data_IF_026836326006
#
_entry.id   IF_026836326006
#
_cell.length_a   1.000
_cell.length_b   1.000
_cell.length_c   1.000
_cell.angle_alpha   90.00
_cell.angle_beta   90.00
_cell.angle_gamma   90.00
#
_symmetry.space_group_name_H-M   'P 1'
#
loop_
_entity.id
_entity.type
_entity.pdbx_description
1 polymer ?
#
# COMPACT_ATOMS: atom_id res chain seq x y z
N UNK A 1 31.38 6.99 57.82
CA UNK A 1 31.32 6.15 56.50
C UNK A 1 30.09 5.50 56.31
N UNK A 2 29.41 6.07 55.47
CA UNK A 2 27.95 5.26 55.49
C UNK A 2 28.50 4.32 54.04
N UNK A 3 28.13 2.91 54.84
CA UNK A 3 28.67 1.63 53.66
C UNK A 3 26.83 1.49 53.15
N UNK A 4 26.57 2.25 51.64
CA UNK A 4 25.59 2.36 50.63
C UNK A 4 25.67 0.72 50.59
N UNK A 5 24.23 0.34 51.34
CA UNK A 5 23.80 -0.77 51.33
C UNK A 5 23.43 -1.24 49.26
N UNK A 6 24.11 -2.10 48.75
CA UNK A 6 23.82 -2.66 47.30
C UNK A 6 22.89 -3.47 47.56
N UNK A 7 21.44 -3.34 47.41
CA UNK A 7 20.21 -3.77 47.26
C UNK A 7 20.33 -4.97 46.63
N UNK A 8 20.93 -5.77 47.08
CA UNK A 8 21.02 -7.22 45.81
C UNK A 8 19.38 -7.39 45.10
N UNK A 9 19.41 -7.37 44.05
CA UNK A 9 18.10 -7.74 43.35
C UNK A 9 17.90 -9.54 43.21
N UNK A 10 16.56 -9.59 43.84
CA UNK A 10 15.78 -11.00 43.91
C UNK A 10 16.06 -11.57 42.64
N UNK A 11 16.28 -12.78 42.31
CA UNK A 11 15.57 -13.53 41.50
C UNK A 11 14.18 -12.93 40.93
N UNK A 12 13.24 -12.91 41.98
CA UNK A 12 12.08 -12.30 41.98
C UNK A 12 11.70 -10.73 41.65
N UNK A 13 12.50 -9.85 41.88
CA UNK A 13 12.59 -8.74 41.44
C UNK A 13 13.22 -8.40 40.21
N UNK A 14 14.21 -9.52 39.51
CA UNK A 14 14.94 -9.58 38.18
C UNK A 14 13.56 -9.95 37.82
N UNK A 15 12.43 -11.09 37.47
CA UNK A 15 11.61 -11.55 36.99
C UNK A 15 10.40 -10.24 36.87
N UNK A 16 10.32 -9.70 37.64
CA UNK A 16 9.39 -8.34 37.85
C UNK A 16 9.45 -7.68 37.05
N UNK A 17 10.66 -7.38 36.95
CA UNK A 17 11.20 -6.07 35.94
C UNK A 17 11.89 -6.44 34.21
N UNK A 18 11.61 -7.98 33.99
CA UNK A 18 11.52 -8.33 32.72
C UNK A 18 9.93 -8.50 32.90
N UNK A 19 9.25 -8.54 33.39
CA UNK A 19 8.03 -8.80 32.47
C UNK A 19 7.48 -7.88 32.50
N UNK A 20 7.79 -6.35 33.03
CA UNK A 20 7.33 -5.06 33.05
C UNK A 20 8.07 -4.43 31.92
N UNK A 21 9.27 -4.71 31.04
CA UNK A 21 9.81 -4.62 30.22
C UNK A 21 8.71 -5.06 29.30
N UNK A 22 9.02 -6.13 29.12
CA UNK A 22 7.80 -6.87 28.43
C UNK A 22 6.73 -6.21 27.61
N UNK A 23 5.86 -5.85 28.97
CA UNK A 23 4.19 -5.56 29.19
C UNK A 23 4.94 -4.03 28.12
N UNK A 24 5.83 -3.25 28.35
CA UNK A 24 6.27 -2.40 27.73
C UNK A 24 6.40 -1.94 26.32
N UNK A 25 6.93 -2.91 25.77
CA UNK A 25 7.46 -3.47 24.71
C UNK A 25 6.14 -4.01 23.94
N UNK A 26 5.20 -4.75 24.53
CA UNK A 26 4.17 -5.19 23.42
C UNK A 26 3.09 -3.92 23.87
N UNK A 27 2.86 -3.31 24.41
CA UNK A 27 1.95 -2.25 24.47
C UNK A 27 2.57 -0.50 23.05
N UNK A 28 4.19 -0.10 23.34
CA UNK A 28 4.79 0.32 22.22
C UNK A 28 4.13 -0.10 20.79
N UNK A 29 4.59 -1.44 20.78
CA UNK A 29 4.04 -2.45 19.37
C UNK A 29 2.94 -2.21 19.13
N UNK A 30 1.91 -2.36 20.12
CA UNK A 30 0.66 -2.16 19.65
C UNK A 30 -0.06 -0.63 19.73
N UNK A 31 1.03 0.52 19.67
CA UNK A 31 0.99 1.62 19.70
C UNK A 31 1.50 1.80 18.17
N UNK A 32 2.18 0.96 17.23
CA UNK A 32 2.85 1.70 16.22
C UNK A 32 2.33 0.94 15.71
N UNK A 33 1.44 -0.63 15.65
CA UNK A 33 0.25 -0.95 14.43
C UNK A 33 -0.79 -0.53 14.41
N UNK A 34 -0.86 -0.15 15.78
CA UNK A 34 -2.36 0.91 15.36
C UNK A 34 -2.74 2.15 15.76
N UNK A 35 -1.44 2.72 15.78
CA UNK A 35 -1.39 4.11 16.16
C UNK A 35 -1.48 5.06 14.15
N UNK A 36 -0.90 5.93 14.03
CA UNK A 36 -0.90 6.90 13.10
C UNK A 36 -2.13 7.98 13.68
N UNK A 37 -1.73 8.99 12.98
CA UNK A 37 -2.87 10.17 12.35
C UNK A 37 -4.14 9.91 11.85
N UNK A 38 -4.94 10.78 12.28
CA UNK A 38 -6.38 9.99 11.79
C UNK A 38 -6.46 10.90 9.75
N UNK A 39 -6.61 10.34 9.15
CA UNK A 39 -6.23 10.69 7.47
C UNK A 39 -7.69 11.28 7.53
N UNK A 40 -7.80 12.56 7.26
CA UNK A 40 -8.58 13.41 6.57
C UNK A 40 -8.73 13.70 5.31
N UNK A 41 -7.77 13.22 4.63
CA UNK A 41 -7.81 13.16 2.89
C UNK A 41 -9.50 13.04 2.20
N UNK A 42 -9.92 13.80 1.46
CA UNK A 42 -11.24 13.88 0.78
C UNK A 42 -10.66 12.65 -0.70
N UNK A 43 -11.24 11.80 -0.65
CA UNK A 43 -10.90 11.00 -1.84
C UNK A 43 -12.15 10.67 -2.74
N UNK A 44 -11.99 10.42 -4.24
CA UNK A 44 -13.27 10.60 -4.80
C UNK A 44 -12.40 9.78 -5.97
N UNK A 45 -13.02 9.00 -7.03
CA UNK A 45 -12.71 8.93 -8.36
C UNK A 45 -12.87 9.84 -9.20
N UNK A 46 -10.99 10.01 -10.10
CA UNK A 46 -10.92 10.76 -10.96
C UNK A 46 -11.09 10.05 -11.92
N UNK A 47 -12.32 10.78 -12.85
CA UNK A 47 -12.64 10.25 -14.32
C UNK A 47 -11.94 10.37 -15.14
N UNK A 48 -11.89 9.63 -16.21
CA UNK A 48 -11.08 9.07 -17.11
C UNK A 48 -11.74 9.77 -18.51
N UNK A 49 -11.78 8.53 -19.45
CA UNK A 49 -12.33 8.79 -20.66
C UNK A 49 -13.58 8.91 -20.80
N UNK A 50 -14.78 9.36 -21.19
CA UNK A 50 -16.12 8.94 -21.21
C UNK A 50 -16.80 7.65 -21.94
N UNK A 51 -18.03 6.63 -20.78
CA UNK A 51 -17.78 5.37 -21.62
C UNK A 51 -17.00 4.74 -20.59
N UNK A 52 -15.68 5.01 -20.00
CA UNK A 52 -14.51 3.69 -19.99
C UNK A 52 -15.16 2.44 -19.01
N UNK A 53 -14.70 1.55 -19.61
CA UNK A 53 -15.24 0.50 -18.34
C UNK A 53 -13.83 -0.55 -17.78
N UNK A 54 -13.01 0.70 -17.19
CA UNK A 54 -11.84 0.78 -16.64
C UNK A 54 -11.46 0.96 -15.42
N UNK A 55 -10.78 0.82 -14.75
CA UNK A 55 -10.67 1.45 -13.74
C UNK A 55 -9.56 1.06 -12.89
N UNK A 56 -8.20 2.12 -12.83
CA UNK A 56 -6.68 2.27 -11.85
C UNK A 56 -7.08 2.56 -10.98
N UNK A 57 -6.58 1.34 -9.67
CA UNK A 57 -6.80 1.62 -8.67
C UNK A 57 -5.16 1.41 -7.81
N UNK A 58 -4.96 2.23 -7.00
CA UNK A 58 -3.34 1.83 -6.57
C UNK A 58 -4.12 2.50 -4.98
N UNK A 59 -2.96 1.75 -4.29
CA UNK A 59 -1.83 2.42 -3.08
C UNK A 59 -0.52 2.75 -3.02
N UNK A 60 -0.21 4.17 -2.78
CA UNK A 60 0.78 4.88 -2.69
C UNK A 60 1.23 5.13 -1.34
N UNK A 61 2.44 5.18 -0.73
CA UNK A 61 2.80 5.63 0.47
C UNK A 61 2.72 6.88 0.48
N UNK A 62 2.90 7.51 -0.77
CA UNK A 62 2.81 9.07 -0.69
C UNK A 62 1.19 9.65 -0.23
N UNK A 63 0.39 8.60 -1.02
CA UNK A 63 -0.90 9.69 -0.23
C UNK A 63 -1.19 9.05 1.39
N UNK A 64 -0.39 8.58 2.13
CA UNK A 64 -0.94 7.92 3.18
C UNK A 64 -0.14 8.20 4.31
N UNK A 65 1.08 9.32 4.01
CA UNK A 65 2.18 10.22 4.71
C UNK A 65 2.00 11.72 4.88
N UNK A 66 2.85 11.85 5.77
CA UNK A 66 2.70 13.86 5.72
C UNK A 66 4.16 13.97 4.70
N UNK A 67 4.50 14.55 3.54
CA UNK A 67 5.54 14.09 2.74
C UNK A 67 6.51 15.30 3.04
N UNK A 68 5.72 16.30 4.10
CA UNK A 68 6.96 17.10 4.49
C UNK A 68 7.72 16.23 5.75
N UNK A 69 7.94 15.52 6.18
CA UNK A 69 8.13 14.67 7.38
C UNK A 69 8.84 13.96 7.04
N UNK A 70 8.64 12.90 5.69
CA UNK A 70 9.09 11.51 5.65
C UNK A 70 10.74 11.69 5.50
N UNK A 71 11.37 10.57 6.05
CA UNK A 71 12.49 10.25 6.20
C UNK A 71 13.55 9.90 4.91
N UNK A 72 14.85 9.69 4.98
CA UNK A 72 15.21 10.09 3.39
C UNK A 72 15.08 8.70 2.68
N UNK A 73 14.93 7.59 3.21
CA UNK A 73 14.46 5.77 2.56
C UNK A 73 13.30 6.18 2.25
N UNK A 74 12.60 6.63 2.62
CA UNK A 74 10.78 6.63 2.31
C UNK A 74 10.80 7.74 1.33
N UNK A 75 11.58 8.76 1.05
CA UNK A 75 11.67 9.56 -0.04
C UNK A 75 12.15 8.84 -1.54
N UNK A 76 12.63 7.99 -1.09
CA UNK A 76 13.20 6.81 -2.53
C UNK A 76 12.14 6.29 -3.24
N UNK A 77 10.76 6.20 -2.34
CA UNK A 77 9.96 6.24 -3.04
C UNK A 77 9.14 7.10 -3.77
N UNK A 78 9.38 8.24 -3.72
CA UNK A 78 8.94 9.53 -4.20
C UNK A 78 9.67 9.76 -5.94
N UNK A 79 9.04 10.42 -6.88
CA UNK A 79 9.17 11.27 -7.63
C UNK A 79 8.97 12.89 -8.24
N UNK A 80 9.64 13.27 -8.72
CA UNK A 80 9.07 14.71 -8.98
C UNK A 80 8.79 14.83 -10.51
N UNK A 81 8.09 15.07 -10.85
CA UNK A 81 7.67 15.46 -12.59
C UNK A 81 8.65 16.83 -13.06
N UNK A 82 8.25 17.01 -14.48
CA UNK A 82 8.87 18.68 -14.70
C UNK A 82 8.03 19.71 -14.42
N UNK A 83 7.14 19.49 -13.92
CA UNK A 83 6.21 20.74 -13.13
C UNK A 83 6.74 20.76 -11.92
N UNK A 84 7.43 19.57 -11.28
CA UNK A 84 7.67 20.35 -9.83
C UNK A 84 6.94 19.42 -8.89
N UNK A 85 5.64 19.02 -9.39
CA UNK A 85 4.53 17.81 -8.30
C UNK A 85 5.70 16.62 -7.51
N UNK A 86 5.55 16.56 -6.61
CA UNK A 86 6.26 14.95 -5.84
C UNK A 86 4.70 14.02 -6.09
N UNK A 87 5.16 12.57 -6.32
CA UNK A 87 3.88 11.98 -6.70
C UNK A 87 4.97 10.25 -5.89
N UNK A 88 4.15 9.74 -5.19
CA UNK A 88 4.67 8.18 -4.98
C UNK A 88 5.02 7.27 -6.31
N UNK A 89 5.58 6.78 -6.40
CA UNK A 89 6.40 5.75 -7.13
C UNK A 89 5.02 4.97 -8.25
N UNK A 90 4.31 4.49 -7.03
CA UNK A 90 3.35 3.83 -7.47
C UNK A 90 2.25 4.30 -8.53
N UNK A 91 1.55 5.43 -7.42
CA UNK A 91 0.90 6.83 -7.85
C UNK A 91 1.52 6.91 -9.30
N UNK A 92 2.53 7.21 -9.79
CA UNK A 92 2.99 7.84 -11.05
C UNK A 92 2.77 6.51 -11.98
N UNK A 93 3.26 5.42 -11.58
CA UNK A 93 2.74 4.29 -12.59
C UNK A 93 1.54 4.00 -13.16
N UNK A 94 0.29 4.35 -11.96
CA UNK A 94 -0.78 4.38 -11.93
C UNK A 94 -1.39 5.75 -12.84
N UNK A 95 -0.86 6.75 -12.95
CA UNK A 95 -0.96 7.80 -13.62
C UNK A 95 -0.51 7.53 -14.95
N UNK A 96 0.48 6.68 -15.40
CA UNK A 96 0.46 6.09 -17.13
C UNK A 96 -0.46 5.04 -17.09
N UNK A 97 -1.02 4.70 -16.67
CA UNK A 97 -2.12 3.57 -16.62
C UNK A 97 -3.04 4.45 -17.04
N UNK A 98 -3.53 5.16 -16.33
CA UNK A 98 -5.06 6.03 -16.46
C UNK A 98 -4.37 6.41 -18.34
N UNK A 99 -3.64 7.53 -18.43
CA UNK A 99 -3.12 8.28 -19.35
C UNK A 99 -3.17 6.91 -20.64
N UNK A 100 -2.70 5.78 -20.15
CA UNK A 100 -2.67 4.98 -21.85
C UNK A 100 -3.78 4.50 -22.04
N UNK A 101 -4.86 4.19 -20.97
CA UNK A 101 -6.16 3.41 -21.01
C UNK A 101 -7.08 4.42 -21.03
N UNK A 102 -7.10 5.26 -20.49
CA UNK A 102 -8.44 6.32 -20.52
C UNK A 102 -9.09 5.87 -19.11
N UNK A 103 -8.63 5.27 -18.14
CA UNK A 103 -9.13 4.46 -16.80
C UNK A 103 -9.68 5.88 -16.35
N UNK A 104 -10.95 5.35 -15.87
CA UNK A 104 -10.60 6.41 -14.32
C UNK A 104 -9.46 5.79 -13.01
N UNK A 105 -9.27 6.78 -12.13
CA UNK A 105 -8.30 6.48 -11.46
C UNK A 105 -8.79 6.74 -9.75
N UNK A 106 -8.73 5.83 -9.51
CA UNK A 106 -8.87 5.83 -7.77
C UNK A 106 -7.26 5.63 -6.67
N UNK A 107 -7.29 6.59 -5.62
CA UNK A 107 -5.82 5.81 -4.91
C UNK A 107 -6.66 5.45 -3.34
N UNK A 108 -6.18 4.18 -3.09
CA UNK A 108 -6.81 3.44 -2.00
C UNK A 108 -5.92 4.48 -0.39
N UNK A 109 -7.15 5.01 -0.01
CA UNK A 109 -6.90 5.75 1.33
C UNK A 109 -6.94 5.63 2.68
N UNK A 110 -6.10 5.00 3.87
CA UNK A 110 -6.20 4.25 5.09
C UNK A 110 -7.12 5.43 5.75
N UNK A 111 -7.66 5.09 6.67
CA UNK A 111 -8.58 5.60 7.71
C UNK A 111 -7.31 6.74 8.67
N UNK A 112 -6.10 5.51 8.92
CA UNK A 112 -5.16 6.42 9.78
C UNK A 112 -4.08 6.17 9.09
N UNK A 113 -3.20 7.66 9.15
CA UNK A 113 -1.68 7.46 8.17
C UNK A 113 -1.22 6.39 8.42
N UNK A 114 -0.16 5.82 7.47
CA UNK A 114 1.34 5.37 7.82
C UNK A 114 2.28 6.80 8.33
N UNK A 115 3.54 5.88 8.82
CA UNK A 115 4.36 6.42 9.38
C UNK A 115 5.48 7.55 8.11
N UNK A 116 5.98 8.53 8.82
CA UNK A 116 6.96 9.26 8.25
C UNK A 116 8.22 8.49 7.70
N UNK A 117 8.52 7.62 9.03
CA UNK A 117 9.66 7.18 9.16
C UNK A 117 9.37 5.92 8.64
N UNK A 118 10.30 5.38 7.91
CA UNK A 118 10.53 3.96 6.92
C UNK A 118 10.68 2.91 8.25
N UNK A 119 11.66 2.67 8.99
CA UNK A 119 11.12 1.53 10.30
C UNK A 119 10.44 1.39 10.54
N UNK A 120 9.07 2.43 11.03
CA UNK A 120 8.17 2.51 11.54
C UNK A 120 6.87 2.10 10.81
N UNK A 121 7.05 2.58 9.63
CA UNK A 121 5.73 1.77 8.56
C UNK A 121 6.54 0.71 8.15
N UNK A 122 7.35 0.28 7.92
CA UNK A 122 8.15 -1.22 7.52
C UNK A 122 7.69 -2.28 8.64
N UNK A 123 7.91 -1.65 9.98
CA UNK A 123 7.27 -2.68 11.51
C UNK A 123 5.88 -2.47 11.30
N UNK A 124 5.30 -1.76 11.10
CA UNK A 124 3.60 -1.75 11.26
C UNK A 124 2.98 -2.21 9.60
N UNK A 125 3.69 -2.57 8.44
CA UNK A 125 3.61 -3.54 7.49
C UNK A 125 3.51 -4.97 7.41
N UNK A 126 4.81 -5.25 8.50
CA UNK A 126 5.28 -6.19 8.66
C UNK A 126 3.80 -6.61 9.99
N UNK A 127 3.60 -6.44 10.48
CA UNK A 127 2.45 -7.41 11.55
C UNK A 127 1.33 -6.88 11.07
N UNK A 128 0.89 -6.17 10.35
CA UNK A 128 -0.35 -6.26 9.52
C UNK A 128 -0.47 -7.25 8.47
N UNK A 129 0.86 -7.76 7.80
CA UNK A 129 0.91 -8.79 7.26
C UNK A 129 0.70 -10.18 8.22
N UNK A 130 1.59 -10.22 9.11
CA UNK A 130 1.50 -11.41 9.80
C UNK A 130 0.16 -11.69 10.00
N UNK A 131 -0.47 -10.52 10.93
CA UNK A 131 -1.75 -10.92 11.71
C UNK A 131 -3.16 -11.05 10.63
N UNK A 132 -2.17 -11.04 9.00
CA UNK A 132 -3.28 -10.55 8.24
C UNK A 132 -4.37 -9.38 8.80
N UNK A 133 -4.34 -8.26 8.98
CA UNK A 133 -4.79 -7.33 9.65
C UNK A 133 -5.75 -6.33 8.83
N UNK A 134 -6.73 -6.01 8.37
CA UNK A 134 -7.27 -4.90 7.27
C UNK A 134 -7.29 -3.86 7.95
N UNK A 135 -6.02 -3.08 7.21
CA UNK A 135 -6.80 -1.45 7.38
C UNK A 135 -8.19 -0.32 7.32
N UNK A 136 -8.86 -0.25 8.05
CA UNK A 136 -9.91 0.67 7.36
C UNK A 136 -9.29 1.74 7.03
N UNK A 137 -10.14 1.70 5.24
CA UNK A 137 -9.95 2.41 4.17
C UNK A 137 -11.29 3.83 4.82
N UNK A 138 -11.19 4.81 3.80
CA UNK A 138 -12.03 5.52 3.71
C UNK A 138 -12.53 6.42 2.06
N UNK A 139 -13.58 6.98 1.94
CA UNK A 139 -13.85 7.61 0.69
C UNK A 139 -13.65 6.83 -0.35
N UNK A 140 -14.11 5.03 -0.04
CA UNK A 140 -14.52 4.20 -0.89
C UNK A 140 -15.73 4.34 -2.30
N UNK A 141 -15.20 4.13 -3.14
CA UNK A 141 -16.15 4.35 -4.48
C UNK A 141 -17.71 3.40 -3.91
N UNK A 142 -18.52 3.48 -4.10
CA UNK A 142 -20.22 3.19 -4.26
C UNK A 142 -20.02 1.69 -4.11
N UNK A 143 -19.62 1.48 -5.63
CA UNK A 143 -19.63 0.20 -6.44
C UNK A 143 -18.81 0.24 -7.16
N UNK A 144 -18.09 -0.55 -8.15
CA UNK A 144 -17.35 -0.98 -8.62
C UNK A 144 -18.21 -1.93 -10.28
N UNK A 145 -19.52 -1.86 -10.11
CA UNK A 145 -20.13 -2.27 -11.15
C UNK A 145 -19.96 -2.10 -12.42
N UNK A 146 -20.12 -1.32 -12.77
CA UNK A 146 -18.79 -0.63 -14.34
C UNK A 146 -18.11 -0.79 -14.78
N UNK A 147 -17.23 -1.36 -14.12
CA UNK A 147 -15.89 -1.80 -14.64
C UNK A 147 -15.96 -3.58 -14.51
N UNK A 148 -15.38 -3.57 -16.25
CA UNK A 148 -14.49 -5.12 -16.21
C UNK A 148 -13.60 -5.28 -16.16
N UNK A 149 -12.82 -4.10 -16.06
CA UNK A 149 -11.30 -4.48 -15.90
C UNK A 149 -10.93 -3.25 -14.83
N UNK A 150 -10.16 -3.89 -13.59
CA UNK A 150 -9.42 -3.29 -12.73
C UNK A 150 -8.08 -3.44 -12.43
N UNK A 151 -7.11 -2.45 -13.10
CA UNK A 151 -5.81 -2.26 -13.15
C UNK A 151 -5.34 -2.08 -11.35
N UNK A 152 -4.70 -2.76 -10.62
CA UNK A 152 -4.35 -2.09 -9.42
C UNK A 152 -2.63 -2.24 -9.50
N UNK A 153 -2.95 -1.16 -8.53
CA UNK A 153 -1.33 -0.96 -8.37
C UNK A 153 -0.93 -0.56 -6.69
N UNK A 154 -0.02 -1.20 -6.04
CA UNK A 154 1.01 -1.10 -5.15
C UNK A 154 2.68 -1.42 -4.93
N UNK A 155 2.88 -0.86 -3.61
CA UNK A 155 4.53 -0.93 -3.74
C UNK A 155 4.80 -2.18 -3.05
N UNK A 156 5.81 -2.97 -3.39
CA UNK A 156 5.56 -5.00 -2.75
C UNK A 156 6.47 -4.38 -1.74
N UNK A 157 5.78 -4.61 -0.18
CA UNK A 157 5.93 -4.50 1.10
C UNK A 157 5.83 -6.32 2.13
N UNK A 158 7.29 -6.54 2.30
CA UNK A 158 7.59 -8.09 2.96
C UNK A 158 7.45 -8.70 1.81
N UNK A 159 7.30 -8.80 0.39
CA UNK A 159 7.07 -9.40 -0.55
C UNK A 159 6.36 -9.79 -1.38
N UNK A 160 5.08 -8.96 -0.50
CA UNK A 160 3.50 -9.23 -0.90
C UNK A 160 2.93 -7.82 -1.13
N UNK A 161 1.78 -7.99 -1.52
CA UNK A 161 0.41 -6.51 -1.70
C UNK A 161 0.41 -5.78 -0.13
N UNK A 162 0.59 -4.57 -0.29
CA UNK A 162 0.05 -4.12 1.82
C UNK A 162 -1.12 -4.97 1.62
N UNK A 163 -1.37 -4.91 2.97
CA UNK A 163 -2.87 -4.95 3.60
C UNK A 163 -3.65 -4.04 3.04
N UNK A 164 -4.03 -3.11 2.72
CA UNK A 164 -4.82 -2.07 2.35
C UNK A 164 -5.23 -2.52 0.63
N UNK A 165 -4.46 -3.11 0.29
CA UNK A 165 -5.32 -3.50 -1.03
C UNK A 165 -6.46 -5.21 -0.99
N UNK A 166 -5.87 -6.06 0.37
CA UNK A 166 -6.95 -7.08 0.56
C UNK A 166 -7.92 -5.88 1.40
N UNK A 167 -8.00 -4.75 2.00
CA UNK A 167 -9.09 -4.16 2.51
C UNK A 167 -10.08 -3.70 1.46
N UNK A 168 -9.41 -3.11 0.40
CA UNK A 168 -10.03 -2.61 -0.73
C UNK A 168 -10.88 -4.05 -1.59
N UNK A 169 -10.63 -4.66 -1.79
CA UNK A 169 -11.07 -6.28 -2.36
C UNK A 169 -12.04 -6.84 -1.40
N UNK A 170 -11.81 -6.86 0.18
CA UNK A 170 -12.95 -7.86 0.72
C UNK A 170 -14.36 -6.26 1.20
N UNK A 171 -14.43 -4.90 0.34
CA UNK A 171 -15.18 -4.24 0.12
C UNK A 171 -16.38 -4.79 -1.31
N UNK A 172 -15.51 -4.95 -2.09
CA UNK A 172 -16.18 -5.27 -3.49
C UNK A 172 -16.34 -7.08 -3.99
N UNK A 173 -17.56 -7.19 -4.42
CA UNK A 173 -17.89 -8.17 -5.60
C UNK A 173 -16.80 -8.10 -6.90
N UNK A 174 -15.46 -9.02 -6.81
CA UNK A 174 -15.07 -8.76 -7.80
C UNK A 174 -15.12 -10.01 -9.01
N UNK A 175 -16.24 -10.46 -9.19
CA UNK A 175 -16.50 -12.13 -9.74
C UNK A 175 -16.78 -11.79 -11.26
N UNK A 176 -15.77 -12.34 -12.21
CA UNK A 176 -15.82 -12.10 -13.61
C UNK A 176 -15.32 -11.38 -14.00
N UNK A 177 -14.42 -9.89 -13.26
CA UNK A 177 -13.97 -8.68 -13.87
C UNK A 177 -12.56 -9.53 -13.80
N UNK A 178 -11.58 -8.91 -14.84
CA UNK A 178 -10.34 -9.15 -15.03
C UNK A 178 -9.69 -8.20 -13.89
N UNK A 179 -8.50 -8.78 -13.26
CA UNK A 179 -7.33 -7.52 -12.63
C UNK A 179 -6.23 -8.18 -12.55
N UNK A 180 -5.87 -6.76 -13.21
CA UNK A 180 -4.27 -6.62 -13.75
C UNK A 180 -3.62 -5.63 -13.12
N UNK A 181 -2.09 -6.61 -12.21
CA UNK A 181 -1.59 -6.27 -11.47
C UNK A 181 -0.68 -5.00 -11.93
N UNK A 182 0.15 -3.82 -11.56
CA UNK A 182 1.12 -3.42 -11.53
C UNK A 182 1.72 -3.09 -9.72
N UNK A 183 3.44 -3.25 -10.30
CA UNK A 183 3.74 -2.86 -8.83
C UNK A 183 4.86 -2.16 -9.02
N UNK A 184 5.15 -1.33 -7.75
CA UNK A 184 6.83 -0.93 -7.73
C UNK A 184 7.59 -1.76 -6.64
N UNK A 185 8.93 -2.14 -6.48
CA UNK A 185 9.78 -2.70 -6.02
C UNK A 185 11.09 -2.40 -5.80
N UNK A 186 11.81 -3.00 -4.74
CA UNK A 186 12.98 -2.89 -5.21
C UNK A 186 14.15 -3.79 -5.43
N UNK A 187 13.41 -4.47 -6.42
CA UNK A 187 14.27 -5.40 -6.99
C UNK A 187 13.58 -7.06 -6.85
N UNK A 188 12.17 -7.32 -5.76
CA UNK A 188 11.42 -8.16 -5.91
C UNK A 188 10.81 -9.07 -6.99
N UNK A 189 10.42 -8.05 -7.97
CA UNK A 189 9.70 -8.51 -9.12
C UNK A 189 8.21 -8.36 -8.68
N UNK A 190 7.81 -8.59 -9.77
CA UNK A 190 5.91 -8.41 -9.95
C UNK A 190 5.19 -9.38 -9.14
N UNK A 191 5.92 -11.04 -9.38
CA UNK A 191 5.12 -11.92 -8.61
C UNK A 191 5.35 -11.73 -7.06
N UNK A 192 6.05 -11.02 -6.45
CA UNK A 192 5.59 -10.55 -5.51
C UNK A 192 4.28 -9.87 -5.00
N UNK A 193 3.56 -10.15 -4.23
CA UNK A 193 2.06 -9.86 -4.22
C UNK A 193 0.57 -10.45 -4.64
N UNK A 194 1.06 -11.29 -5.67
CA UNK A 194 -0.03 -12.15 -6.64
C UNK A 194 -0.70 -13.46 -4.80
N UNK A 195 0.14 -13.62 -4.57
CA UNK A 195 -0.48 -14.45 -3.26
C UNK A 195 -1.84 -13.98 -2.62
N UNK A 196 -1.68 -12.69 -2.08
CA UNK A 196 -3.01 -11.58 -1.39
C UNK A 196 -4.06 -11.45 -2.67
N UNK A 197 -3.37 -11.33 -3.61
CA UNK A 197 -4.67 -11.30 -4.84
C UNK A 197 -5.16 -12.06 -5.57
N UNK A 198 -4.90 -13.43 -5.25
CA UNK A 198 -5.27 -14.28 -5.41
C UNK A 198 -6.36 -15.43 -4.78
N UNK A 199 -6.15 -14.80 -3.26
CA UNK A 199 -7.16 -14.99 -2.30
C UNK A 199 -8.22 -13.92 -2.07
N UNK A 200 -7.84 -12.99 -2.57
CA UNK A 200 -8.69 -11.95 -2.07
C UNK A 200 -9.37 -11.20 -3.68
N UNK A 201 -9.48 -11.76 -4.59
CA UNK A 201 -10.53 -11.51 -5.95
C UNK A 201 -10.92 -13.02 -6.35
N UNK A 202 -11.68 -13.68 -5.59
CA UNK A 202 -12.49 -15.31 -5.59
C UNK A 202 -13.11 -14.41 -6.81
N UNK A 203 -13.60 -15.44 -7.82
CA UNK A 203 -14.20 -14.85 -9.21
C UNK A 203 -13.92 -14.49 -10.25
N UNK A 204 -12.74 -13.69 -9.63
CA UNK A 204 -12.23 -12.96 -10.92
C UNK A 204 -11.27 -13.61 -11.85
N UNK A 205 -10.48 -13.02 -12.90
CA UNK A 205 -9.51 -13.81 -13.56
C UNK A 205 -7.82 -12.80 -13.36
N UNK A 206 -7.33 -13.33 -12.47
CA UNK A 206 -6.56 -12.18 -12.15
C UNK A 206 -5.40 -12.28 -12.95
N UNK A 207 -4.81 -11.72 -14.12
CA UNK A 207 -4.22 -11.57 -15.28
C UNK A 207 -2.54 -11.33 -14.77
N UNK A 208 -1.48 -11.52 -15.67
CA UNK A 208 -0.11 -11.41 -15.77
C UNK A 208 0.31 -9.41 -15.63
N UNK A 209 1.20 -9.55 -14.36
CA UNK A 209 1.41 -8.11 -14.06
C UNK A 209 2.52 -7.70 -14.60
N UNK A 210 2.16 -6.09 -14.66
CA UNK A 210 3.43 -5.15 -14.98
C UNK A 210 4.59 -4.37 -13.53
N UNK A 211 5.84 -4.67 -14.17
CA UNK A 211 6.87 -4.37 -13.61
C UNK A 211 7.04 -2.79 -13.66
N UNK A 212 6.57 -2.09 -12.51
CA UNK A 212 6.56 -0.13 -12.90
C UNK A 212 7.49 0.29 -12.07
N UNK A 213 8.75 -0.25 -12.14
CA UNK A 213 9.68 0.40 -11.88
C UNK A 213 10.69 1.02 -12.94
N UNK A 214 11.01 2.38 -12.74
CA UNK A 214 12.09 2.87 -13.87
C UNK A 214 11.14 3.29 -15.08
N UNK A 215 9.93 2.46 -15.25
CA UNK A 215 8.58 2.61 -16.44
C UNK A 215 8.43 4.03 -16.87
N UNK A 216 8.13 3.91 -18.35
CA UNK A 216 7.77 5.41 -18.80
C UNK A 216 6.05 5.57 -19.39
N UNK A 217 5.81 5.90 -19.93
CA UNK A 217 4.49 5.87 -20.78
C UNK A 217 4.86 5.21 -22.01
N UNK A 218 5.38 5.34 -22.91
CA UNK A 218 6.12 3.98 -24.06
C UNK A 218 6.36 2.72 -23.39
N UNK A 219 6.37 2.57 -22.11
CA UNK A 219 6.46 1.22 -21.99
C UNK A 219 5.54 0.50 -21.48
N UNK A 220 5.09 1.31 -20.80
CA UNK A 220 3.07 1.31 -20.24
C UNK A 220 2.45 1.03 -21.60
N UNK A 221 2.13 1.78 -22.40
CA UNK A 221 1.34 1.68 -23.44
C UNK A 221 2.27 0.26 -24.36
N UNK A 222 3.06 0.21 -24.32
CA UNK A 222 3.35 -0.74 -25.32
C UNK A 222 3.41 -2.51 -24.92
N UNK A 223 3.31 -2.41 -23.39
CA UNK A 223 2.96 -3.45 -22.83
C UNK A 223 1.21 -3.54 -22.85
N UNK A 224 0.80 -3.07 -22.20
CA UNK A 224 -0.55 -2.61 -22.91
C UNK A 224 -1.40 -3.42 -23.62
N UNK A 225 -0.23 -2.93 -24.95
CA UNK A 225 -0.96 -3.17 -26.38
C UNK A 225 -0.60 -4.66 -26.64
N UNK A 226 0.49 -5.57 -26.29
CA UNK A 226 1.23 -6.89 -26.06
C UNK A 226 0.11 -7.46 -25.53
N UNK A 227 -0.62 -6.74 -24.63
CA UNK A 227 -1.66 -8.03 -23.71
C UNK A 227 -3.09 -7.53 -23.89
N UNK A 228 -3.20 -7.28 -25.27
CA UNK A 228 -4.17 -6.97 -26.27
C UNK A 228 -5.18 -5.95 -25.06
N UNK A 229 -5.14 -5.39 -24.16
CA UNK A 229 -5.81 -3.96 -22.87
C UNK A 229 -6.21 -2.91 -23.80
N UNK A 230 -5.40 -2.85 -24.69
CA UNK A 230 -5.96 -1.40 -25.90
C UNK A 230 -5.29 -1.67 -26.86
N UNK A 231 -5.74 -0.99 -28.29
CA UNK A 231 -5.42 -1.22 -29.17
C UNK A 231 -3.99 -0.45 -30.12
N UNK A 232 -3.94 -1.33 -31.20
CA UNK A 232 -2.67 -0.28 -31.61
C UNK A 232 -3.13 1.36 -32.15
#
# INVERSE_FOLDING_TARGET
>A
MEEKAKKKLTVKGLLKALLLVLLILVILSLIIIFGGKGNKKDNAIIRGESGTKSLVVYFSQADVVDLDKIDAVSSASMRTDNSGNVYGNTEYVARLFQQATGADLYSIQTSRLYYESYPLTAYRAFWEELFNTRPKLIGLPDDLDQYDTIYIGFPVWWFNAPMPIGSFFEEYDVSGKTIVPFCTNQGSGVDSGYELLKDECDGATVAEGFNGNNTDLNEVTNWLKSQGYIND
#
